data_IF_564230194527
#
_entry.id   IF_564230194527
#
_cell.length_a   1.000
_cell.length_b   1.000
_cell.length_c   1.000
_cell.angle_alpha   90.00
_cell.angle_beta   90.00
_cell.angle_gamma   90.00
#
_symmetry.space_group_name_H-M   'P 1'
#
loop_
_entity.id
_entity.type
_entity.pdbx_description
1 polymer ?
#
# COMPACT_ATOMS: atom_id res chain seq x y z
N UNK A 1 18.29 27.22 11.76
CA UNK A 1 16.46 27.70 11.86
C UNK A 1 16.06 27.39 10.42
N UNK A 2 15.20 26.01 10.34
CA UNK A 2 14.45 25.73 9.04
C UNK A 2 13.44 26.53 8.96
N UNK A 3 13.67 26.61 7.43
CA UNK A 3 12.16 27.46 7.07
C UNK A 3 10.70 26.41 7.40
N UNK A 4 9.68 26.66 8.49
CA UNK A 4 8.93 26.21 8.55
C UNK A 4 8.21 26.50 7.58
N UNK A 5 7.64 25.19 6.36
CA UNK A 5 7.35 25.08 5.10
C UNK A 5 5.90 25.58 5.59
N UNK A 6 5.20 26.42 5.37
CA UNK A 6 3.99 27.20 5.77
C UNK A 6 3.03 26.02 5.07
N UNK A 7 2.58 25.25 6.10
CA UNK A 7 1.43 24.06 5.40
C UNK A 7 0.15 24.89 4.47
N UNK A 8 0.22 24.80 3.52
CA UNK A 8 -0.63 25.39 2.60
C UNK A 8 -2.64 24.93 3.21
N UNK A 9 -2.60 26.27 3.52
CA UNK A 9 -4.30 26.10 4.23
C UNK A 9 -5.06 25.02 3.56
N UNK A 10 -5.17 23.86 3.93
CA UNK A 10 -6.11 22.78 3.24
C UNK A 10 -7.60 23.17 3.22
N UNK A 11 -7.99 23.00 2.23
CA UNK A 11 -9.79 23.14 2.63
C UNK A 11 -10.18 22.72 3.34
N UNK A 12 -11.69 22.84 4.12
CA UNK A 12 -12.30 22.19 5.42
C UNK A 12 -12.91 20.74 4.70
N UNK A 13 -12.43 19.87 5.15
CA UNK A 13 -13.33 18.81 4.82
C UNK A 13 -14.62 18.59 5.27
N UNK A 14 -15.86 18.42 4.16
CA UNK A 14 -17.18 17.69 4.43
C UNK A 14 -17.42 16.95 5.72
N UNK A 15 -16.27 17.13 6.20
CA UNK A 15 -15.94 15.61 7.61
C UNK A 15 -16.62 14.28 7.67
N UNK A 16 -17.48 13.61 6.16
CA UNK A 16 -17.62 12.53 5.95
C UNK A 16 -17.01 11.96 4.51
N UNK A 17 -16.82 10.45 4.69
CA UNK A 17 -16.31 9.75 2.94
C UNK A 17 -16.91 8.32 3.21
N UNK A 18 -17.70 8.45 1.76
CA UNK A 18 -18.68 7.23 1.29
C UNK A 18 -17.70 6.30 0.95
N UNK A 19 -17.16 5.15 1.17
CA UNK A 19 -16.98 3.71 0.90
C UNK A 19 -17.68 2.57 0.10
N UNK A 20 -17.66 2.35 -0.98
CA UNK A 20 -18.65 1.67 -1.99
C UNK A 20 -17.86 0.26 -1.81
N UNK A 21 -18.32 -0.62 -1.62
CA UNK A 21 -17.46 -1.65 -1.15
C UNK A 21 -17.54 -2.55 -2.85
N UNK A 22 -16.89 -3.47 -3.83
CA UNK A 22 -17.10 -4.12 -4.92
C UNK A 22 -18.44 -5.04 -4.82
N UNK A 23 -19.29 -5.42 -3.50
CA UNK A 23 -20.61 -5.60 -2.92
C UNK A 23 -21.67 -4.54 -4.29
N UNK A 24 -21.27 -3.50 -4.12
CA UNK A 24 -21.93 -2.14 -3.84
C UNK A 24 -22.87 -1.71 -2.38
N UNK A 25 -22.02 -2.35 -1.42
CA UNK A 25 -22.23 -1.69 -0.30
C UNK A 25 -21.74 -0.30 0.21
N UNK A 26 -22.19 0.55 0.73
CA UNK A 26 -21.72 1.86 0.80
C UNK A 26 -21.52 2.00 2.57
N UNK A 27 -20.42 2.42 2.39
CA UNK A 27 -20.30 2.62 4.09
C UNK A 27 -19.56 4.23 4.88
N UNK A 28 -19.98 4.55 5.36
CA UNK A 28 -19.93 6.26 5.56
C UNK A 28 -18.69 6.22 6.61
N UNK A 29 -17.85 6.88 6.22
CA UNK A 29 -16.51 7.44 7.69
C UNK A 29 -16.19 8.38 7.93
N UNK A 30 -16.30 8.96 8.90
CA UNK A 30 -15.71 10.46 9.15
C UNK A 30 -14.35 10.29 8.97
N UNK A 31 -14.15 11.70 8.18
CA UNK A 31 -12.83 12.12 7.62
C UNK A 31 -11.36 11.91 8.22
N UNK A 32 -12.15 12.53 9.62
CA UNK A 32 -10.85 13.04 10.75
C UNK A 32 -10.26 11.28 11.11
N UNK A 33 -11.21 10.18 10.62
CA UNK A 33 -10.51 8.88 11.37
C UNK A 33 -9.47 7.99 9.98
N UNK A 34 -9.77 8.81 8.93
CA UNK A 34 -8.94 8.46 8.14
C UNK A 34 -7.42 9.14 7.70
N UNK A 35 -7.02 8.67 7.22
CA UNK A 35 -4.94 8.67 6.62
C UNK A 35 -5.47 10.18 5.68
N UNK A 36 -4.46 11.24 5.97
CA UNK A 36 -4.62 12.12 4.95
C UNK A 36 -4.48 11.62 3.56
N UNK A 37 -3.89 10.92 3.22
CA UNK A 37 -3.56 10.41 1.71
C UNK A 37 -5.23 9.97 1.44
N UNK A 38 -5.90 9.50 1.83
CA UNK A 38 -7.59 9.29 2.09
C UNK A 38 -8.46 9.96 1.73
N UNK A 39 -8.44 11.22 2.70
CA UNK A 39 -9.04 12.15 2.62
C UNK A 39 -8.61 13.03 1.86
N UNK A 40 -7.43 13.20 1.52
CA UNK A 40 -7.51 14.39 0.00
C UNK A 40 -6.96 13.41 -1.07
N UNK A 41 -7.18 14.24 -2.23
CA UNK A 41 -6.34 13.87 -3.18
C UNK A 41 -6.08 15.17 -4.07
N UNK A 42 -5.08 15.53 -4.93
CA UNK A 42 -4.27 16.26 -5.56
C UNK A 42 -5.20 16.58 -6.82
N UNK A 43 -5.50 17.39 -7.29
CA UNK A 43 -6.62 17.86 -8.72
C UNK A 43 -5.67 18.04 -9.91
N UNK A 44 -5.85 18.08 -11.09
CA UNK A 44 -5.16 18.73 -12.12
C UNK A 44 -4.40 19.82 -11.93
N UNK A 45 -4.51 20.70 -10.36
CA UNK A 45 -3.54 21.81 -10.62
C UNK A 45 -2.63 21.50 -9.59
N UNK A 46 -2.73 20.45 -9.07
CA UNK A 46 -1.99 19.81 -7.65
C UNK A 46 -2.83 20.22 -5.93
N UNK A 47 -3.51 20.80 -6.43
CA UNK A 47 -4.29 21.66 -5.02
C UNK A 47 -5.26 20.19 -4.49
N UNK A 48 -4.82 20.25 -2.90
CA UNK A 48 -5.74 19.16 -2.62
C UNK A 48 -6.90 19.69 -2.53
N UNK A 49 -7.45 18.08 -2.63
CA UNK A 49 -9.51 18.41 -3.03
C UNK A 49 -9.89 17.51 -1.80
N UNK A 50 -10.64 17.57 -1.18
CA UNK A 50 -11.30 16.57 -0.32
C UNK A 50 -11.94 15.46 -1.05
N UNK A 51 -11.85 14.38 -0.68
CA UNK A 51 -12.17 13.14 -1.40
C UNK A 51 -13.54 13.01 -0.49
N UNK A 52 -14.92 12.70 -1.06
CA UNK A 52 -15.82 12.66 -0.09
C UNK A 52 -16.56 10.91 -0.83
N UNK A 53 -16.24 10.75 -1.63
CA UNK A 53 -16.35 8.94 -2.14
C UNK A 53 -15.24 8.46 -2.47
N UNK A 54 -15.02 6.63 -1.98
CA UNK A 54 -14.07 5.72 -2.80
C UNK A 54 -15.00 4.70 -3.18
N UNK A 55 -14.75 4.06 -4.09
CA UNK A 55 -15.63 3.01 -4.96
C UNK A 55 -14.37 2.44 -5.39
N UNK A 56 -14.81 1.01 -4.74
CA UNK A 56 -13.85 -0.27 -5.17
C UNK A 56 -14.26 -0.99 -5.92
N UNK A 57 -13.23 -1.14 -6.79
CA UNK A 57 -13.54 -1.92 -7.69
C UNK A 57 -12.41 -3.66 -8.29
N UNK A 58 -13.61 -4.32 -8.55
CA UNK A 58 -12.84 -5.38 -8.91
C UNK A 58 -12.33 -5.42 -10.31
N UNK A 59 -10.97 -6.31 -10.31
CA UNK A 59 -10.12 -6.13 -11.75
C UNK A 59 -9.67 -7.34 -12.34
N UNK A 60 -9.41 -7.92 -13.58
CA UNK A 60 -8.52 -9.09 -13.37
C UNK A 60 -7.49 -9.43 -12.79
N UNK A 61 -6.86 -8.43 -12.71
CA UNK A 61 -5.54 -7.70 -12.04
C UNK A 61 -5.53 -8.19 -10.46
N UNK A 62 -6.56 -8.01 -9.55
CA UNK A 62 -6.73 -7.42 -8.44
C UNK A 62 -7.79 -6.62 -8.01
N UNK A 63 -7.74 -5.51 -6.64
CA UNK A 63 -8.69 -4.50 -6.55
C UNK A 63 -8.06 -3.12 -6.72
N UNK A 64 -8.85 -2.24 -7.00
CA UNK A 64 -8.76 -0.96 -7.69
C UNK A 64 -9.64 -0.21 -6.75
N UNK A 65 -9.26 1.05 -6.68
CA UNK A 65 -10.37 2.38 -6.67
C UNK A 65 -10.47 3.25 -7.09
N UNK A 66 -11.24 4.27 -7.05
CA UNK A 66 -11.55 5.76 -7.22
C UNK A 66 -12.08 6.44 -6.64
N UNK A 67 -11.38 8.00 -6.19
CA UNK A 67 -11.64 8.80 -5.29
C UNK A 67 -12.34 9.82 -6.00
N UNK A 68 -13.16 10.53 -5.69
CA UNK A 68 -14.01 11.61 -6.32
C UNK A 68 -14.55 12.60 -5.26
N UNK A 69 -14.16 13.80 -5.40
CA UNK A 69 -14.72 15.07 -4.61
C UNK A 69 -16.13 15.15 -4.83
N UNK A 70 -16.55 16.42 -3.86
CA UNK A 70 -18.20 16.27 -3.79
C UNK A 70 -18.53 16.59 -4.96
N UNK A 71 -18.14 17.33 -5.97
CA UNK A 71 -18.92 17.87 -7.06
C UNK A 71 -18.57 16.31 -7.94
N UNK A 72 -18.34 15.17 -7.62
CA UNK A 72 -18.29 13.72 -8.25
C UNK A 72 -17.32 14.00 -9.26
N UNK A 73 -16.21 14.86 -9.54
CA UNK A 73 -15.34 14.38 -10.29
C UNK A 73 -14.10 13.67 -10.02
N UNK A 74 -13.96 13.10 -10.55
CA UNK A 74 -12.61 12.02 -10.32
C UNK A 74 -11.18 12.39 -10.12
N UNK A 75 -10.67 12.25 -8.80
CA UNK A 75 -9.05 12.70 -8.47
C UNK A 75 -8.54 12.08 -8.34
N UNK A 76 -8.64 10.38 -8.56
CA UNK A 76 -7.47 9.59 -8.13
C UNK A 76 -7.89 7.86 -8.70
N UNK A 77 -7.13 7.48 -8.81
CA UNK A 77 -6.89 5.70 -9.30
C UNK A 77 -5.88 5.42 -8.77
N UNK A 78 -6.04 4.33 -8.01
CA UNK A 78 -5.24 3.73 -7.65
C UNK A 78 -6.09 1.62 -7.84
N UNK A 79 -4.27 1.14 -8.25
CA UNK A 79 -4.69 -0.30 -8.35
C UNK A 79 -3.85 -0.75 -7.13
N UNK A 80 -4.06 -1.69 -6.36
CA UNK A 80 -3.62 -2.76 -5.47
C UNK A 80 -3.88 -3.91 -6.15
N UNK A 81 -2.42 -4.46 -6.48
CA UNK A 81 -2.16 -5.61 -7.43
C UNK A 81 -2.01 -6.79 -6.64
N UNK A 82 -2.74 -7.82 -6.24
CA UNK A 82 -2.35 -8.84 -5.27
C UNK A 82 -1.14 -9.34 -6.01
N UNK A 83 0.06 -8.66 -6.01
CA UNK A 83 0.73 -10.02 -6.24
C UNK A 83 1.24 -10.96 -4.63
N UNK A 84 0.83 -12.26 -5.72
CA UNK A 84 0.89 -13.50 -4.46
C UNK A 84 2.25 -13.16 -3.89
N UNK A 85 2.01 -13.25 -2.52
CA UNK A 85 3.58 -12.85 -1.76
C UNK A 85 4.53 -13.88 -2.72
N UNK A 86 5.77 -13.29 -3.70
CA UNK A 86 6.72 -13.97 -4.10
C UNK A 86 7.25 -15.07 -2.86
N UNK A 87 7.11 -16.46 -2.85
CA UNK A 87 7.51 -16.98 -1.72
C UNK A 87 9.00 -16.58 -2.25
N UNK A 88 9.73 -16.55 -1.04
CA UNK A 88 10.64 -15.93 -0.63
C UNK A 88 11.66 -17.54 -0.94
N UNK A 89 12.08 -17.20 -2.40
CA UNK A 89 13.08 -18.09 -2.42
C UNK A 89 13.84 -18.19 -1.21
N UNK A 90 13.87 -18.71 -0.51
CA UNK A 90 15.42 -18.78 0.50
C UNK A 90 16.00 -19.17 -0.42
N UNK A 91 16.99 -18.56 -0.73
CA UNK A 91 18.31 -19.53 -1.24
C UNK A 91 18.87 -20.72 -0.85
N UNK A 92 18.93 -22.05 -1.08
CA UNK A 92 19.85 -22.85 -0.64
C UNK A 92 21.08 -21.92 0.22
N UNK A 93 20.54 -22.43 1.19
CA UNK A 93 21.92 -21.92 2.41
C UNK A 93 22.99 -22.68 1.51
N UNK A 94 24.17 -21.84 0.94
CA UNK A 94 25.84 -22.02 0.87
C UNK A 94 26.16 -23.21 1.78
N UNK A 95 26.19 -24.69 1.25
CA UNK A 95 26.73 -25.51 2.16
C UNK A 95 28.23 -24.93 2.50
N UNK A 96 28.09 -25.15 3.46
CA UNK A 96 29.54 -24.80 4.17
C UNK A 96 30.66 -25.36 3.43
N UNK A 97 31.45 -25.00 3.30
CA UNK A 97 32.87 -26.19 2.29
C UNK A 97 33.48 -26.95 4.06
N UNK A 98 33.06 -28.15 3.80
CA UNK A 98 33.94 -29.48 4.32
C UNK A 98 35.15 -29.08 5.26
N UNK A 99 35.31 -28.43 6.22
CA UNK A 99 36.77 -28.53 6.48
C UNK A 99 37.64 -29.99 6.36
N UNK A 100 38.38 -30.66 5.46
CA UNK A 100 38.74 -31.92 5.49
C UNK A 100 39.31 -31.63 6.88
N UNK A 101 39.17 -32.22 7.59
CA UNK A 101 39.52 -33.20 9.25
C UNK A 101 40.52 -34.11 8.54
N UNK A 102 41.57 -33.76 8.69
CA UNK A 102 42.70 -35.07 8.64
C UNK A 102 42.45 -36.02 9.84
N UNK A 103 42.02 -36.67 10.29
CA UNK A 103 41.89 -37.77 10.86
C UNK A 103 43.63 -38.46 10.54
N UNK A 104 44.08 -38.56 12.19
CA UNK A 104 44.85 -39.66 12.43
C UNK A 104 45.04 -40.42 12.83
N UNK A 105 45.54 -41.77 12.33
CA UNK A 105 46.29 -42.62 13.25
C UNK A 105 45.54 -44.13 12.81
N UNK A 106 45.82 -45.72 12.33
CA UNK A 106 46.93 -46.55 12.13
C UNK A 106 45.64 -47.59 12.62
N UNK A 107 46.36 -48.69 11.64
CA UNK A 107 46.94 -50.14 12.27
C UNK A 107 45.02 -51.01 12.67
N UNK A 108 45.21 -52.15 11.55
CA UNK A 108 44.86 -53.70 12.11
C UNK A 108 44.40 -54.28 11.02
N UNK A 109 45.32 -55.55 11.13
CA UNK A 109 44.49 -56.81 10.17
C UNK A 109 43.38 -57.04 10.08
N UNK A 110 42.86 -57.41 8.43
CA UNK A 110 42.94 -59.21 8.75
C UNK A 110 43.63 -59.49 7.07
#
# INVERSE_FOLDING_TARGET
>A
MFPEFATPARPMHPGVVTFVGTDGVERAEPADRLPEWLAYAPDADGRAVPVVRVVRLKTDRGTGFRSYAADGRLLWVGLTVTTPPAEFVTTPRPAAPRVAEREPVAAGWF
#
